data_IF_219244957319
#
_entry.id   IF_219244957319
#
_cell.length_a   1.000
_cell.length_b   1.000
_cell.length_c   1.000
_cell.angle_alpha   90.00
_cell.angle_beta   90.00
_cell.angle_gamma   90.00
#
_symmetry.space_group_name_H-M   'P 1'
#
loop_
_entity.id
_entity.type
_entity.pdbx_description
1 polymer ?
#
# COMPACT_ATOMS: atom_id res chain seq x y z
N UNK A 1 5.13 -9.17 11.05
CA UNK A 1 5.13 -9.10 12.47
C UNK A 1 5.13 -10.80 13.07
N UNK A 2 5.63 -11.54 14.09
CA UNK A 2 5.08 -12.72 14.52
C UNK A 2 4.08 -12.72 15.00
N UNK A 3 3.74 -11.31 16.02
CA UNK A 3 2.40 -11.30 16.49
C UNK A 3 1.41 -11.24 15.90
N UNK A 4 1.27 -10.78 14.49
CA UNK A 4 0.38 -10.66 13.22
C UNK A 4 0.23 -11.90 12.80
N UNK A 5 1.01 -12.50 12.48
CA UNK A 5 0.44 -13.72 11.67
C UNK A 5 0.15 -14.74 13.44
N UNK A 6 0.73 -14.61 14.28
CA UNK A 6 -0.02 -15.45 15.46
C UNK A 6 -1.83 -15.38 14.92
N UNK A 7 -2.40 -14.23 15.39
CA UNK A 7 -3.14 -13.40 15.28
C UNK A 7 -4.40 -13.99 13.70
N UNK A 8 -3.40 -13.83 12.27
CA UNK A 8 -4.07 -14.71 11.41
C UNK A 8 -4.10 -16.15 11.85
N UNK A 9 -3.44 -16.54 12.47
CA UNK A 9 -3.24 -18.02 12.60
C UNK A 9 -4.47 -18.61 13.60
N UNK A 10 -4.93 -17.85 14.64
CA UNK A 10 -5.69 -17.79 15.21
C UNK A 10 -7.03 -17.74 14.90
N UNK A 11 -7.36 -16.87 14.12
CA UNK A 11 -8.46 -16.32 12.83
C UNK A 11 -8.72 -17.65 12.00
N UNK A 12 -7.46 -18.04 11.14
CA UNK A 12 -7.73 -18.95 10.43
C UNK A 12 -6.80 -19.86 10.35
N UNK A 13 -7.03 -21.36 11.33
CA UNK A 13 -6.18 -21.86 11.34
C UNK A 13 -5.61 -23.00 10.10
N UNK A 14 -6.51 -23.03 9.10
CA UNK A 14 -6.54 -23.29 7.73
C UNK A 14 -5.23 -22.99 6.64
N UNK A 15 -5.09 -21.62 7.27
CA UNK A 15 -4.24 -20.43 6.21
C UNK A 15 -2.57 -21.01 6.58
N UNK A 16 -1.91 -20.67 5.18
CA UNK A 16 -0.49 -21.15 5.57
C UNK A 16 0.35 -19.52 5.84
N UNK A 17 0.38 -19.34 7.31
CA UNK A 17 0.82 -18.17 7.50
C UNK A 17 2.41 -18.14 7.63
N UNK A 18 3.09 -17.22 7.19
CA UNK A 18 4.70 -17.39 7.19
C UNK A 18 5.01 -15.76 7.89
N UNK A 19 5.87 -16.04 8.70
CA UNK A 19 6.84 -14.50 8.95
C UNK A 19 7.95 -14.44 8.18
N UNK A 20 7.82 -13.17 7.21
CA UNK A 20 9.30 -12.95 6.11
C UNK A 20 9.34 -11.57 6.00
N UNK A 21 10.23 -11.55 5.53
CA UNK A 21 10.83 -10.08 5.06
C UNK A 21 9.56 -9.72 3.79
N UNK A 22 9.19 -8.94 3.24
CA UNK A 22 8.90 -8.58 2.03
C UNK A 22 9.69 -8.74 1.17
N UNK A 23 10.98 -8.22 1.00
CA UNK A 23 11.95 -8.14 -0.11
C UNK A 23 12.78 -9.44 -0.16
N UNK A 24 12.60 -10.72 0.37
CA UNK A 24 13.20 -11.51 0.40
C UNK A 24 11.71 -13.13 1.20
N UNK A 25 11.56 -12.59 0.31
CA UNK A 25 10.18 -14.41 0.20
C UNK A 25 10.62 -15.76 -0.17
N UNK A 26 9.89 -16.27 0.84
CA UNK A 26 9.97 -17.45 1.34
C UNK A 26 9.60 -18.54 0.05
N UNK A 27 10.17 -18.22 -0.88
CA UNK A 27 8.58 -18.80 -2.45
C UNK A 27 9.87 -19.13 -3.57
N UNK A 28 9.74 -19.87 -4.36
CA UNK A 28 10.68 -20.23 -5.38
C UNK A 28 9.99 -18.94 -6.66
N UNK A 29 11.29 -19.29 -7.75
CA UNK A 29 10.75 -18.24 -8.45
C UNK A 29 9.29 -18.54 -9.60
N UNK A 30 8.57 -17.94 -9.86
CA UNK A 30 7.51 -18.03 -11.03
C UNK A 30 6.49 -19.02 -10.34
N UNK A 31 6.53 -19.40 -9.21
CA UNK A 31 5.51 -20.36 -8.72
C UNK A 31 4.19 -19.33 -8.09
N UNK A 32 3.81 -18.04 -8.39
CA UNK A 32 2.63 -17.76 -7.97
C UNK A 32 1.98 -17.01 -8.78
N UNK A 33 1.00 -17.24 -8.76
CA UNK A 33 0.02 -16.34 -9.94
C UNK A 33 -0.74 -15.50 -9.64
N UNK A 34 -0.95 -15.10 -8.17
CA UNK A 34 -1.32 -13.50 -8.06
C UNK A 34 -0.90 -13.11 -6.45
N UNK A 35 0.06 -12.11 -6.56
CA UNK A 35 0.56 -11.46 -5.10
C UNK A 35 -0.59 -10.45 -4.98
N UNK A 36 -1.08 -9.97 -3.48
CA UNK A 36 -1.61 -9.18 -3.47
C UNK A 36 -0.63 -8.30 -2.08
N UNK A 37 -0.48 -7.09 -1.70
CA UNK A 37 -0.17 -6.19 -1.05
C UNK A 37 -0.82 -5.22 -0.94
N UNK A 38 -1.55 -5.58 0.40
CA UNK A 38 -2.90 -5.00 0.82
C UNK A 38 -2.47 -3.92 2.28
N UNK A 39 -2.37 -2.66 2.01
CA UNK A 39 -1.83 -1.68 2.89
C UNK A 39 -0.56 -1.63 3.37
N UNK A 40 0.58 -2.55 2.58
CA UNK A 40 2.22 -2.74 3.12
C UNK A 40 2.77 -2.09 2.35
N UNK A 41 2.84 -2.39 0.75
CA UNK A 41 4.10 -1.24 0.55
C UNK A 41 4.45 0.07 1.05
N UNK A 42 3.17 0.99 1.32
CA UNK A 42 3.72 2.51 2.32
C UNK A 42 4.66 2.67 3.50
N UNK A 43 4.60 0.96 4.25
CA UNK A 43 4.76 1.09 5.41
C UNK A 43 5.95 -0.21 5.23
N UNK A 44 6.93 -0.70 4.19
CA UNK A 44 7.93 -0.95 4.17
C UNK A 44 9.26 -0.14 3.59
N UNK A 45 10.27 -0.32 4.31
CA UNK A 45 11.26 0.13 4.09
C UNK A 45 12.24 0.79 2.86
N UNK A 46 12.31 -1.07 2.56
CA UNK A 46 12.51 -1.54 1.08
C UNK A 46 11.84 -1.86 0.18
N UNK A 47 10.93 -0.77 -0.19
CA UNK A 47 9.67 -0.55 -1.00
C UNK A 47 9.94 -1.29 -2.37
N UNK A 48 11.55 -1.06 -3.18
CA UNK A 48 11.26 -1.67 -4.33
C UNK A 48 11.99 -2.88 -4.12
N UNK A 49 12.53 -3.58 -3.54
CA UNK A 49 13.15 -4.53 -3.13
C UNK A 49 11.53 -5.52 -2.93
N UNK A 50 10.86 -5.17 -2.15
CA UNK A 50 9.56 -6.07 -2.48
C UNK A 50 8.61 -6.29 -3.33
N UNK A 51 8.86 -5.27 -4.18
CA UNK A 51 8.08 -4.80 -5.75
C UNK A 51 9.23 -5.90 -6.56
N UNK A 52 10.31 -5.89 -6.39
CA UNK A 52 11.32 -7.08 -7.29
C UNK A 52 11.06 -8.34 -6.70
N UNK A 53 10.62 -8.59 -5.39
CA UNK A 53 10.61 -9.96 -4.86
C UNK A 53 9.01 -10.96 -5.51
N UNK A 54 8.50 -9.67 -5.32
CA UNK A 54 6.85 -10.13 -5.53
C UNK A 54 6.74 -10.64 -7.56
N UNK A 55 7.89 -10.06 -8.20
CA UNK A 55 7.33 -9.86 -9.44
C UNK A 55 8.46 -11.33 -9.57
N UNK A 56 9.76 -11.85 -9.16
CA UNK A 56 10.35 -13.17 -9.00
C UNK A 56 9.98 -14.08 -8.88
N UNK A 57 8.77 -14.18 -7.49
CA UNK A 57 7.68 -14.93 -6.95
C UNK A 57 6.99 -14.98 -7.98
N UNK A 58 6.15 -14.63 -8.55
CA UNK A 58 5.31 -14.38 -9.88
C UNK A 58 5.52 -15.08 -10.78
N UNK A 59 4.26 -16.23 -11.60
CA UNK A 59 4.53 -16.91 -12.81
C UNK A 59 4.49 -15.92 -13.70
N UNK A 60 5.00 -16.29 -15.68
CA UNK A 60 4.75 -15.15 -16.97
C UNK A 60 3.70 -15.38 -16.42
N UNK A 61 2.51 -14.22 -16.62
CA UNK A 61 1.06 -13.76 -16.91
C UNK A 61 0.72 -13.53 -15.39
N UNK A 62 0.92 -13.91 -14.52
CA UNK A 62 0.89 -13.88 -13.22
C UNK A 62 0.48 -12.02 -12.52
N UNK A 63 0.00 -12.03 -11.52
CA UNK A 63 -0.09 -10.37 -11.09
C UNK A 63 -0.36 -9.77 -9.68
N UNK A 64 0.66 -8.98 -9.63
CA UNK A 64 0.47 -8.07 -8.39
C UNK A 64 -0.59 -6.91 -8.13
N UNK A 65 -1.60 -7.61 -7.66
CA UNK A 65 -2.24 -6.20 -6.79
C UNK A 65 -2.10 -5.84 -5.52
N UNK A 66 -1.94 -4.12 -6.10
CA UNK A 66 -1.33 -3.55 -4.55
C UNK A 66 -2.81 -2.04 -3.94
N UNK A 67 -3.20 -2.21 -2.40
CA UNK A 67 -3.67 -1.04 -2.36
C UNK A 67 -3.03 -0.23 -1.67
N UNK A 68 -2.58 0.84 -1.36
CA UNK A 68 -1.97 1.94 -0.54
C UNK A 68 -2.80 2.75 -0.02
N UNK A 69 -2.11 3.60 0.81
CA UNK A 69 -2.79 5.47 1.02
C UNK A 69 -2.69 6.66 -0.01
N UNK A 70 -3.13 6.98 -1.29
CA UNK A 70 -2.41 7.32 -2.03
C UNK A 70 -1.67 8.56 -1.48
N UNK A 71 -0.79 8.48 -2.94
CA UNK A 71 0.57 9.42 -2.56
C UNK A 71 -0.01 11.21 -2.34
N UNK A 72 -1.44 11.48 -2.74
CA UNK A 72 -1.92 13.07 -2.16
C UNK A 72 -2.12 12.74 -0.96
N UNK A 73 -2.91 12.18 -0.76
CA UNK A 73 -3.65 12.38 0.72
C UNK A 73 -2.40 11.92 1.95
N UNK A 74 -1.34 11.08 1.78
CA UNK A 74 -0.07 11.50 2.33
C UNK A 74 1.25 12.19 2.51
N UNK A 75 0.88 13.24 1.61
CA UNK A 75 1.62 14.40 1.22
C UNK A 75 1.26 15.38 1.84
N UNK A 76 -0.23 15.65 2.32
CA UNK A 76 -0.63 16.71 2.91
C UNK A 76 -1.66 16.60 4.20
N UNK A 77 -2.70 17.58 4.31
CA UNK A 77 -4.03 17.80 5.44
C UNK A 77 -4.49 18.71 4.86
N UNK A 78 -6.28 18.20 5.27
CA UNK A 78 -7.22 19.30 5.65
C UNK A 78 -6.75 20.14 7.06
N UNK A 79 -6.47 21.11 6.60
CA UNK A 79 -6.47 22.53 7.39
C UNK A 79 -7.57 22.36 8.74
N UNK A 80 -8.73 22.09 8.61
CA UNK A 80 -9.57 21.97 9.14
C UNK A 80 -10.64 20.80 9.07
N UNK A 81 -11.59 20.69 10.35
CA UNK A 81 -12.80 19.69 9.84
C UNK A 81 -14.15 20.27 9.16
N UNK A 82 -14.11 21.11 8.84
CA UNK A 82 -14.84 22.24 7.86
C UNK A 82 -14.87 21.16 6.56
N UNK A 83 -16.07 20.81 5.75
CA UNK A 83 -16.83 20.58 4.72
C UNK A 83 -15.46 21.15 3.60
N UNK A 84 -15.49 22.32 3.42
CA UNK A 84 -15.02 23.38 2.32
C UNK A 84 -13.18 23.58 2.71
N UNK A 85 -12.76 22.93 3.68
CA UNK A 85 -11.30 22.99 4.39
C UNK A 85 -10.28 22.84 3.30
N UNK A 86 -9.52 23.65 2.87
CA UNK A 86 -8.43 23.44 1.97
C UNK A 86 -7.66 22.22 2.44
N UNK A 87 -7.27 21.67 1.04
CA UNK A 87 -6.32 20.25 1.32
C UNK A 87 -4.69 21.23 1.00
N UNK A 88 -3.86 20.90 2.12
CA UNK A 88 -2.45 21.85 2.06
C UNK A 88 -1.00 21.00 2.35
N UNK A 89 -0.82 20.69 1.06
CA UNK A 89 0.49 20.55 0.68
C UNK A 89 1.73 21.27 1.57
N UNK A 90 2.18 20.71 2.84
CA UNK A 90 3.40 21.60 3.99
C UNK A 90 4.73 21.23 3.00
N UNK A 91 4.71 20.34 2.86
CA UNK A 91 6.09 20.22 2.51
C UNK A 91 6.42 19.60 0.85
N UNK A 92 7.65 19.53 -0.02
CA UNK A 92 7.70 18.74 -1.58
C UNK A 92 6.55 17.52 -1.43
N UNK A 93 6.16 17.66 -2.50
CA UNK A 93 5.02 15.83 -2.71
C UNK A 93 6.10 14.94 -3.20
N UNK A 94 7.56 16.09 -3.92
CA UNK A 94 8.70 14.88 -4.46
C UNK A 94 9.28 14.10 -3.64
N UNK A 95 9.29 14.47 -2.02
CA UNK A 95 10.57 14.21 -0.87
C UNK A 95 10.01 12.94 -0.56
N UNK A 96 10.60 11.68 -0.40
CA UNK A 96 10.41 10.75 0.62
C UNK A 96 10.51 11.37 1.79
N UNK A 97 9.86 10.96 2.82
CA UNK A 97 9.49 11.10 4.23
C UNK A 97 8.67 10.15 5.00
N UNK A 98 9.52 9.90 6.59
CA UNK A 98 8.21 9.36 7.38
C UNK A 98 7.28 10.20 7.74
N UNK A 99 6.52 9.16 8.07
CA UNK A 99 5.43 10.13 9.32
C UNK A 99 4.90 8.70 10.17
N UNK A 100 4.09 8.82 11.72
CA UNK A 100 3.46 8.23 12.08
C UNK A 100 2.35 8.55 12.44
N UNK A 101 1.27 7.69 12.41
CA UNK A 101 -0.04 7.89 12.59
C UNK A 101 -0.25 7.06 14.24
N UNK A 102 -0.93 7.16 15.17
CA UNK A 102 -1.63 6.50 15.87
C UNK A 102 -2.92 6.84 15.77
N UNK A 103 -3.29 5.66 16.07
CA UNK A 103 -5.00 5.29 16.03
C UNK A 103 -5.54 4.24 16.98
N UNK A 104 -6.82 4.35 17.97
CA UNK A 104 -7.64 3.33 18.83
C UNK A 104 -8.33 3.41 18.14
N UNK A 105 -8.81 1.95 17.86
CA UNK A 105 -9.87 1.47 17.06
C UNK A 105 -10.43 0.29 18.63
N UNK A 106 -11.65 0.31 18.98
CA UNK A 106 -12.19 -1.03 19.80
C UNK A 106 -11.02 -1.05 21.07
N UNK A 107 -10.78 -0.42 21.68
CA UNK A 107 -10.02 -0.41 22.83
C UNK A 107 -8.00 -0.96 22.46
N UNK A 108 -7.64 -0.91 21.35
CA UNK A 108 -6.52 -1.13 20.64
C UNK A 108 -5.78 0.18 20.29
N UNK A 109 -4.89 0.52 21.11
CA UNK A 109 -3.77 1.52 20.16
C UNK A 109 -2.94 0.72 19.56
N UNK A 110 -2.77 1.40 18.10
CA UNK A 110 -1.87 0.98 17.56
C UNK A 110 -1.05 2.35 16.69
N UNK A 111 0.34 2.16 16.16
CA UNK A 111 1.01 3.55 15.95
C UNK A 111 1.56 2.45 14.13
N UNK A 112 0.68 3.28 13.20
CA UNK A 112 1.65 2.89 11.93
C UNK A 112 2.87 3.89 11.66
N UNK A 113 3.71 3.42 11.24
CA UNK A 113 5.13 4.22 10.67
C UNK A 113 5.27 3.79 9.32
N UNK A 114 4.56 4.90 8.33
CA UNK A 114 4.47 4.86 7.08
C UNK A 114 5.15 5.64 6.37
N UNK A 115 5.43 5.98 5.12
CA UNK A 115 6.49 6.32 4.48
C UNK A 115 5.18 7.11 3.19
N UNK A 116 5.54 8.71 3.43
CA UNK A 116 5.30 9.04 2.01
C UNK A 116 6.00 9.13 0.84
N UNK A 117 5.41 8.20 -0.44
CA UNK A 117 6.30 8.09 -1.66
C UNK A 117 5.24 8.66 -2.93
N UNK A 118 6.35 9.46 -3.05
CA UNK A 118 5.40 9.96 -4.81
C UNK A 118 4.72 8.85 -5.81
N UNK A 119 3.62 9.42 -6.25
CA UNK A 119 3.13 7.59 -7.25
C UNK A 119 4.32 7.16 -8.46
N UNK A 120 5.14 8.27 -8.77
CA UNK A 120 6.46 8.11 -9.43
C UNK A 120 7.25 6.82 -9.07
N UNK A 121 7.46 7.14 -7.46
CA UNK A 121 8.33 5.83 -6.71
C UNK A 121 7.48 4.03 -6.95
N UNK A 122 6.73 4.11 -7.00
CA UNK A 122 5.66 2.92 -7.23
C UNK A 122 5.73 2.57 -8.45
N UNK A 123 5.00 3.41 -9.17
CA UNK A 123 5.48 2.83 -11.03
C UNK A 123 6.39 3.15 -11.27
N UNK A 124 7.64 3.66 -11.05
CA UNK A 124 9.28 3.11 -11.29
C UNK A 124 9.36 1.97 -10.84
N UNK A 125 9.13 1.45 -9.51
CA UNK A 125 9.37 -0.07 -9.31
C UNK A 125 8.70 -0.72 -9.71
N UNK A 126 8.10 -0.72 -9.78
CA UNK A 126 6.45 -1.33 -11.04
C UNK A 126 7.76 -1.81 -12.40
N UNK A 127 7.86 -0.58 -13.18
CA UNK A 127 8.35 -0.91 -14.45
C UNK A 127 9.75 -1.30 -14.17
N UNK A 128 10.65 -0.88 -13.05
CA UNK A 128 12.44 -1.57 -12.81
C UNK A 128 12.08 -3.42 -12.53
N UNK A 129 10.89 -4.15 -12.18
CA UNK A 129 11.01 -5.17 -11.89
C UNK A 129 10.28 -6.01 -12.96
N UNK A 130 9.99 -5.49 -13.93
CA UNK A 130 9.33 -6.21 -15.49
C UNK A 130 7.93 -6.42 -15.03
N UNK A 131 7.07 -5.22 -14.17
CA UNK A 131 5.22 -5.61 -13.82
C UNK A 131 5.17 -4.29 -14.51
N UNK A 132 4.14 -4.64 -15.84
CA UNK A 132 3.19 -3.54 -16.38
C UNK A 132 1.75 -2.80 -15.42
N UNK A 133 2.00 -2.06 -15.25
CA UNK A 133 -0.01 -1.75 -15.00
C UNK A 133 -0.90 -1.92 -16.06
N UNK A 134 -1.65 -2.61 -15.98
CA UNK A 134 -2.83 -2.81 -16.35
C UNK A 134 -4.21 -2.16 -16.08
N UNK A 135 -4.01 -2.08 -14.50
CA UNK A 135 -5.46 -1.63 -13.82
C UNK A 135 -5.18 -0.40 -13.13
N UNK A 136 -5.32 1.18 -13.04
CA UNK A 136 -5.32 2.10 -11.94
C UNK A 136 -6.97 2.39 -11.48
N UNK A 137 -6.65 2.65 -10.12
CA UNK A 137 -8.06 3.43 -9.48
C UNK A 137 -8.06 4.48 -8.58
N UNK A 138 -8.39 5.62 -8.54
CA UNK A 138 -8.07 6.46 -7.30
C UNK A 138 -9.69 6.22 -7.02
N UNK A 139 -9.62 5.94 -5.58
CA UNK A 139 -10.57 5.57 -4.77
C UNK A 139 -10.75 6.62 -3.84
N UNK A 140 -12.31 6.91 -3.20
CA UNK A 140 -12.48 8.33 -2.10
C UNK A 140 -12.60 7.68 -1.20
N UNK A 141 -13.39 8.56 -0.14
CA UNK A 141 -14.25 7.48 1.16
C UNK A 141 -15.31 7.48 0.31
N UNK A 142 -16.02 6.57 -0.31
CA UNK A 142 -17.17 5.66 -0.08
C UNK A 142 -17.89 5.87 0.99
N UNK A 143 -17.93 5.91 1.99
CA UNK A 143 -18.35 5.69 3.51
C UNK A 143 -18.61 7.43 3.84
N UNK A 144 -18.37 8.29 3.43
CA UNK A 144 -18.30 9.46 3.89
C UNK A 144 -19.44 10.35 3.32
N UNK A 145 -20.11 10.98 3.84
CA UNK A 145 -21.45 11.83 4.00
C UNK A 145 -21.19 12.46 2.33
N UNK A 146 -22.35 12.45 1.20
CA UNK A 146 -22.08 13.71 -0.17
C UNK A 146 -21.72 15.50 0.10
N UNK A 147 -20.88 15.71 -0.05
CA UNK A 147 -19.72 16.65 -0.16
C UNK A 147 -18.87 17.21 0.98
N UNK A 148 -18.40 15.92 1.97
CA UNK A 148 -17.22 15.83 2.73
C UNK A 148 -15.91 15.95 1.96
N UNK A 149 -15.08 16.28 2.92
CA UNK A 149 -14.09 16.86 2.31
C UNK A 149 -12.96 15.94 1.78
N UNK A 150 -13.71 14.46 2.46
CA UNK A 150 -12.57 13.44 1.91
C UNK A 150 -13.14 12.84 0.38
N UNK A 151 -14.04 13.41 -0.35
CA UNK A 151 -14.54 13.00 -1.47
C UNK A 151 -13.95 14.18 -2.70
N UNK A 152 -13.05 14.90 -2.05
CA UNK A 152 -12.28 16.18 -2.58
C UNK A 152 -11.11 15.79 -3.70
N UNK A 153 -10.30 14.26 -2.43
CA UNK A 153 -9.55 14.18 -3.00
C UNK A 153 -9.23 12.36 -2.78
N UNK A 154 -8.72 11.39 -3.26
CA UNK A 154 -8.28 10.11 -3.71
C UNK A 154 -7.89 10.01 -1.93
N UNK A 155 -8.11 8.99 -1.48
CA UNK A 155 -7.89 8.43 -0.50
C UNK A 155 -6.91 7.39 -0.15
N UNK A 156 -7.23 6.44 -1.35
CA UNK A 156 -6.40 5.24 -1.44
C UNK A 156 -5.78 5.22 -3.14
N UNK A 157 -5.34 4.72 -3.03
CA UNK A 157 -4.58 4.09 -4.75
C UNK A 157 -4.97 2.72 -4.68
N UNK A 158 -5.48 2.09 -6.05
CA UNK A 158 -5.40 0.38 -6.39
C UNK A 158 -4.68 0.45 -7.81
N UNK A 159 -3.67 -0.25 -7.67
CA UNK A 159 -2.76 -0.62 -8.93
C UNK A 159 -2.77 -2.04 -9.34
N UNK A 160 -3.26 -2.66 -10.45
CA UNK A 160 -2.81 -4.32 -10.60
C UNK A 160 -1.71 -4.51 -12.37
N UNK A 161 -0.98 -4.84 -11.42
CA UNK A 161 0.39 -4.97 -12.36
C UNK A 161 0.43 -6.81 -13.14
N UNK A 162 1.00 -6.35 -14.16
CA UNK A 162 1.01 -8.47 -14.37
C UNK A 162 2.62 -8.16 -14.73
N UNK A 163 2.89 -9.27 -14.49
CA UNK A 163 4.18 -10.07 -14.92
C UNK A 163 4.24 -10.40 -16.47
N UNK A 164 4.97 -9.32 -17.15
CA UNK A 164 5.29 -9.75 -18.70
C UNK A 164 5.80 -11.63 -19.05
N UNK A 165 5.46 -12.06 -19.55
CA UNK A 165 5.97 -13.56 -20.30
C UNK A 165 6.93 -13.64 -20.99
#
# INVERSE_FOLDING_TARGET
SPTMIGHAQAADPGGDYRVADGASLPFVDASISLVIAFMSLQDMDDMEGAVHEAARVLAPGGRLCVALVHPINSAGRFESRTLDAPFVLRESYFHLSRYSIEVERDGLRMTFNSYHRPLQAYTAALASAGLLVERSAEVADSSAPPGDRWQRIPLFLHLRAIRAG
#
